data_IF_167159430690
#
_entry.id   IF_167159430690
#
_cell.length_a   1.000
_cell.length_b   1.000
_cell.length_c   1.000
_cell.angle_alpha   90.00
_cell.angle_beta   90.00
_cell.angle_gamma   90.00
#
_symmetry.space_group_name_H-M   'P 1'
#
loop_
_entity.id
_entity.type
_entity.pdbx_description
1 polymer ?
#
# COMPACT_ATOMS: atom_id res chain seq x y z
N UNK A 1 -5.82 18.41 -25.13
CA UNK A 1 -6.38 17.59 -24.74
C UNK A 1 -6.97 17.97 -23.55
N UNK A 2 -7.98 17.83 -23.29
CA UNK A 2 -8.47 17.74 -22.00
C UNK A 2 -8.81 16.89 -21.74
N UNK A 3 -8.55 16.73 -19.81
CA UNK A 3 -7.93 15.17 -18.96
C UNK A 3 -8.83 16.16 -17.63
N UNK A 4 -9.23 14.67 -16.94
CA UNK A 4 -9.81 15.22 -15.56
C UNK A 4 -9.19 14.08 -14.78
N UNK A 5 -8.60 14.77 -13.35
CA UNK A 5 -8.07 13.93 -12.34
C UNK A 5 -8.97 13.36 -11.56
N UNK A 6 -8.92 12.08 -11.17
CA UNK A 6 -9.54 11.31 -10.05
C UNK A 6 -8.72 10.66 -9.17
N UNK A 7 -9.86 11.21 -7.61
CA UNK A 7 -9.11 10.53 -6.62
C UNK A 7 -8.91 9.00 -6.48
N UNK A 8 -7.88 8.53 -6.20
CA UNK A 8 -8.49 6.94 -6.79
C UNK A 8 -6.92 6.20 -5.86
N UNK A 9 -5.79 6.73 -5.73
CA UNK A 9 -4.79 6.29 -4.73
C UNK A 9 -4.69 6.27 -2.86
N UNK A 10 -5.22 7.20 -3.03
CA UNK A 10 -5.34 8.16 -1.37
C UNK A 10 -6.42 8.37 -1.09
N UNK A 11 -6.76 8.50 0.15
CA UNK A 11 -7.73 8.74 1.04
C UNK A 11 -8.13 10.30 0.83
N UNK A 12 -7.03 11.43 0.77
CA UNK A 12 -7.37 12.39 0.68
C UNK A 12 -6.20 12.97 -0.11
N UNK A 13 -6.32 14.22 -0.90
CA UNK A 13 -5.66 14.66 -1.83
C UNK A 13 -4.55 15.18 -0.43
N UNK A 14 -3.23 15.56 -1.03
CA UNK A 14 -2.11 16.03 0.07
C UNK A 14 -2.11 17.52 0.15
N UNK A 15 -2.95 18.28 -1.08
CA UNK A 15 -3.01 19.66 -0.30
C UNK A 15 -3.90 19.60 0.87
N UNK A 16 -4.86 18.68 1.13
CA UNK A 16 -6.17 19.15 2.00
C UNK A 16 -5.42 18.91 3.60
N UNK A 17 -4.53 17.86 3.78
CA UNK A 17 -4.42 17.50 5.16
C UNK A 17 -2.75 18.08 5.34
N UNK A 18 -3.23 19.53 5.52
CA UNK A 18 -1.84 20.52 6.06
C UNK A 18 -2.27 20.80 7.69
N UNK A 19 -1.28 21.05 8.12
CA UNK A 19 -1.67 21.93 9.50
C UNK A 19 -1.74 23.39 9.56
N UNK A 20 -2.04 23.86 10.61
CA UNK A 20 -2.85 25.12 10.69
C UNK A 20 -2.30 26.48 10.12
N UNK A 21 -0.69 26.55 10.32
CA UNK A 21 0.01 27.08 9.39
C UNK A 21 0.24 26.66 8.02
N UNK A 22 -0.26 26.25 7.31
CA UNK A 22 -0.25 25.63 6.06
C UNK A 22 1.08 24.65 5.65
N UNK A 23 1.81 24.26 6.46
CA UNK A 23 2.69 23.41 6.42
C UNK A 23 2.44 21.92 6.21
N UNK A 24 3.14 21.17 5.87
CA UNK A 24 2.58 19.46 5.91
C UNK A 24 3.38 18.92 7.38
N UNK A 25 2.80 18.05 7.38
CA UNK A 25 2.63 16.89 8.93
C UNK A 25 4.13 16.11 8.37
N UNK A 26 4.87 16.18 9.28
CA UNK A 26 6.43 15.36 9.59
C UNK A 26 6.48 14.16 10.73
N UNK A 27 5.36 14.34 11.37
CA UNK A 27 4.83 13.21 12.32
C UNK A 27 3.47 12.57 11.91
N UNK A 28 3.26 11.42 12.33
CA UNK A 28 2.19 10.27 12.00
C UNK A 28 1.00 10.71 12.89
N UNK A 29 1.32 10.85 14.36
CA UNK A 29 -0.19 10.99 14.75
C UNK A 29 -0.93 11.86 14.76
N UNK A 30 -0.63 13.50 14.79
CA UNK A 30 -1.17 14.44 13.98
C UNK A 30 -1.42 14.12 12.88
N UNK A 31 -1.03 14.20 12.03
CA UNK A 31 -1.42 13.84 10.31
C UNK A 31 -2.24 12.97 10.46
N UNK A 32 -2.26 11.87 10.84
CA UNK A 32 -3.54 10.67 10.94
C UNK A 32 -4.71 11.04 11.26
N UNK A 33 -4.81 11.65 12.45
CA UNK A 33 -6.28 12.33 12.78
C UNK A 33 -6.86 13.62 12.41
N UNK A 34 -5.95 13.98 11.71
CA UNK A 34 -6.49 15.20 10.71
C UNK A 34 -6.79 14.66 9.62
N UNK A 35 -6.55 13.74 8.92
CA UNK A 35 -6.73 12.74 7.49
C UNK A 35 -7.67 11.96 7.85
N UNK A 36 -8.23 11.50 8.66
CA UNK A 36 -8.84 10.82 9.14
C UNK A 36 -10.29 11.16 9.09
N UNK A 37 -10.11 12.93 10.09
CA UNK A 37 -11.47 13.58 10.40
C UNK A 37 -11.70 14.30 8.68
N UNK A 38 -10.93 14.61 7.69
CA UNK A 38 -11.19 15.37 6.88
C UNK A 38 -12.17 14.20 6.01
N UNK A 39 -11.12 13.07 5.85
CA UNK A 39 -11.85 12.01 4.83
C UNK A 39 -13.60 11.50 5.00
N UNK A 40 -13.42 11.28 6.24
CA UNK A 40 -14.58 11.01 7.50
C UNK A 40 -16.12 12.25 7.02
N UNK A 41 -15.54 13.26 6.67
CA UNK A 41 -16.04 14.68 6.43
C UNK A 41 -16.77 15.16 5.12
N UNK A 42 -15.82 14.37 4.15
CA UNK A 42 -15.88 14.41 2.62
C UNK A 42 -16.83 12.50 2.40
N UNK A 43 -17.10 11.65 3.05
CA UNK A 43 -18.22 10.74 2.63
C UNK A 43 -18.72 11.15 1.80
N UNK A 44 -19.58 11.00 1.09
CA UNK A 44 -20.51 10.87 0.14
C UNK A 44 -21.77 10.30 0.80
N UNK A 45 -22.54 10.74 1.15
CA UNK A 45 -23.87 10.29 1.67
C UNK A 45 -25.02 9.24 1.38
N UNK A 46 -24.48 9.59 -0.25
CA UNK A 46 -25.36 8.59 -1.20
C UNK A 46 -24.35 7.72 -2.12
N UNK A 47 -24.65 6.30 -2.38
CA UNK A 47 -24.04 5.57 -3.24
C UNK A 47 -24.46 6.14 -4.53
N UNK A 48 -23.42 6.46 -5.44
CA UNK A 48 -23.84 6.40 -6.26
C UNK A 48 -23.84 5.46 -7.50
N UNK A 49 -25.41 4.93 -8.01
CA UNK A 49 -25.74 4.07 -9.08
C UNK A 49 -25.53 3.92 -10.20
N UNK A 50 -24.04 3.62 -10.50
CA UNK A 50 -23.52 3.56 -11.83
C UNK A 50 -23.78 2.38 -12.86
N UNK A 51 -25.25 2.63 -12.42
CA UNK A 51 -26.22 1.97 -13.41
C UNK A 51 -26.88 2.16 -15.23
N UNK A 52 -26.08 3.15 -15.54
CA UNK A 52 -26.00 3.96 -17.24
C UNK A 52 -24.88 4.23 -17.35
N UNK A 53 -23.46 3.49 -17.62
CA UNK A 53 -22.13 3.80 -18.18
C UNK A 53 -22.75 3.83 -19.88
N UNK A 54 -23.39 3.97 -21.15
CA UNK A 54 -23.66 4.06 -21.97
C UNK A 54 -22.34 3.47 -22.66
N UNK A 55 -22.10 1.93 -23.09
CA UNK A 55 -21.17 1.47 -24.09
C UNK A 55 -20.64 2.16 -24.72
N UNK A 56 -19.46 3.00 -23.97
CA UNK A 56 -18.75 3.92 -25.45
C UNK A 56 -18.23 2.63 -26.06
N UNK A 57 -18.90 2.09 -27.71
CA UNK A 57 -18.38 1.19 -28.65
C UNK A 57 -17.51 2.23 -29.45
N UNK A 58 -16.49 1.75 -29.84
CA UNK A 58 -15.35 2.51 -30.78
C UNK A 58 -14.67 3.36 -30.10
N UNK A 59 -13.70 3.79 -28.84
CA UNK A 59 -13.20 4.97 -28.43
C UNK A 59 -10.81 4.33 -29.07
N UNK A 60 -10.99 2.87 -28.96
CA UNK A 60 -9.98 2.66 -29.75
C UNK A 60 -9.98 1.94 -30.92
N UNK A 61 -8.82 2.64 -32.10
CA UNK A 61 -8.74 1.99 -33.14
C UNK A 61 -7.67 0.75 -33.35
N UNK A 62 -6.85 0.90 -31.98
CA UNK A 62 -5.73 0.36 -32.18
C UNK A 62 -5.36 -0.08 -30.68
N UNK A 63 -5.17 -1.49 -30.50
CA UNK A 63 -4.60 -2.38 -29.54
C UNK A 63 -3.08 -2.00 -29.19
N UNK A 64 -2.97 -1.68 -27.92
CA UNK A 64 -1.82 -1.39 -27.59
C UNK A 64 -1.45 -1.97 -27.11
N UNK A 65 -0.13 -3.34 -27.67
CA UNK A 65 0.31 -4.16 -26.93
C UNK A 65 1.49 -4.11 -25.83
N UNK A 66 1.12 -4.75 -24.78
CA UNK A 66 1.70 -4.69 -23.62
C UNK A 66 2.96 -5.37 -23.67
N UNK A 67 3.22 -6.18 -24.63
CA UNK A 67 4.30 -7.11 -24.55
C UNK A 67 5.53 -6.29 -24.38
N UNK A 68 5.83 -5.46 -24.76
CA UNK A 68 7.15 -4.47 -24.74
C UNK A 68 7.16 -3.91 -22.93
N UNK A 69 6.26 -4.26 -21.98
CA UNK A 69 5.64 -3.38 -21.01
C UNK A 69 6.41 -4.77 -19.93
N UNK A 70 6.71 -5.93 -20.14
CA UNK A 70 7.11 -6.92 -19.74
C UNK A 70 8.78 -7.00 -19.61
N UNK A 71 9.59 -7.51 -18.45
CA UNK A 71 11.06 -7.77 -18.39
C UNK A 71 11.42 -8.94 -19.43
N UNK A 72 12.17 -8.92 -20.31
CA UNK A 72 13.01 -9.56 -21.19
C UNK A 72 13.22 -11.35 -20.34
N UNK A 73 13.49 -11.01 -19.43
CA UNK A 73 14.12 -12.06 -18.38
C UNK A 73 12.33 -12.64 -17.45
N UNK A 74 12.73 -13.85 -17.27
CA UNK A 74 11.57 -14.88 -16.97
C UNK A 74 11.57 -14.87 -15.34
N UNK A 75 12.23 -14.36 -14.43
CA UNK A 75 12.52 -14.59 -12.95
C UNK A 75 11.25 -14.08 -12.41
N UNK A 76 10.23 -13.42 -12.92
CA UNK A 76 8.79 -13.64 -12.34
C UNK A 76 7.94 -14.45 -12.42
N UNK A 77 7.77 -15.34 -13.51
CA UNK A 77 6.83 -16.04 -14.28
C UNK A 77 6.74 -17.01 -13.12
N UNK A 78 7.43 -17.34 -12.10
CA UNK A 78 7.53 -18.34 -10.43
C UNK A 78 6.38 -17.54 -9.65
N UNK A 79 6.04 -15.75 -9.72
CA UNK A 79 5.15 -15.16 -9.21
C UNK A 79 3.30 -15.82 -9.44
N UNK A 80 3.32 -15.68 -10.85
CA UNK A 80 2.06 -16.26 -11.15
C UNK A 80 1.56 -17.78 -10.44
N UNK A 81 2.13 -18.45 -9.47
CA UNK A 81 1.94 -19.23 -8.56
C UNK A 81 1.21 -18.53 -7.42
N UNK A 82 1.65 -17.62 -6.80
CA UNK A 82 1.49 -17.24 -5.74
C UNK A 82 -0.15 -15.78 -5.77
N UNK A 83 -0.21 -15.43 -6.89
CA UNK A 83 -0.50 -14.39 -7.37
C UNK A 83 -1.74 -14.40 -8.38
N UNK A 84 -2.54 -13.97 -8.65
CA UNK A 84 -3.75 -13.91 -9.94
C UNK A 84 -4.06 -11.92 -9.53
N UNK A 85 -3.32 -11.36 -10.57
CA UNK A 85 -3.65 -10.06 -10.63
C UNK A 85 -5.03 -9.95 -10.87
N UNK A 86 -5.89 -9.52 -10.03
CA UNK A 86 -7.32 -9.30 -10.41
C UNK A 86 -8.41 -8.13 -9.40
N UNK A 87 -9.26 -7.52 -9.93
CA UNK A 87 -10.23 -6.85 -8.71
C UNK A 87 -10.28 -8.20 -8.21
N UNK A 88 -11.19 -9.10 -9.10
CA UNK A 88 -12.18 -10.05 -8.20
C UNK A 88 -11.25 -10.61 -7.12
N UNK A 89 -10.36 -10.56 -7.46
CA UNK A 89 -8.94 -11.69 -6.60
C UNK A 89 -8.61 -10.90 -5.55
N UNK A 90 -8.82 -9.28 -5.37
CA UNK A 90 -8.28 -8.20 -4.38
C UNK A 90 -9.37 -8.53 -3.32
N UNK A 91 -10.82 -8.53 -4.60
CA UNK A 91 -12.18 -8.53 -3.23
C UNK A 91 -12.28 -9.48 -1.77
N UNK A 92 -11.96 -11.00 -2.85
CA UNK A 92 -11.90 -12.01 -2.01
C UNK A 92 -10.76 -12.04 -0.86
N UNK A 93 -9.49 -11.49 -1.82
CA UNK A 93 -8.63 -11.41 -0.21
C UNK A 93 -9.22 -10.47 1.00
N UNK A 94 -10.30 -9.69 0.75
CA UNK A 94 -10.17 -8.31 1.59
C UNK A 94 -11.87 -8.84 2.27
N UNK A 95 -12.26 -10.16 1.49
CA UNK A 95 -13.71 -10.69 2.36
C UNK A 95 -12.93 -11.74 3.26
N UNK A 96 -12.33 -12.64 3.06
CA UNK A 96 -11.52 -13.49 4.06
C UNK A 96 -10.75 -12.93 4.87
N UNK A 97 -9.82 -11.56 5.02
CA UNK A 97 -9.21 -11.12 6.21
C UNK A 97 -10.52 -10.24 6.76
N UNK A 98 -11.38 -9.95 6.28
CA UNK A 98 -12.02 -9.41 7.12
C UNK A 98 -12.92 -10.54 8.19
N UNK A 99 -13.42 -11.48 7.20
CA UNK A 99 -14.34 -12.51 8.14
C UNK A 99 -13.15 -13.75 8.99
N UNK A 100 -12.07 -13.73 8.47
CA UNK A 100 -11.17 -14.12 9.39
C UNK A 100 -9.80 -13.49 10.65
N UNK A 101 -9.43 -12.45 9.90
CA UNK A 101 -8.27 -12.11 10.48
C UNK A 101 -8.18 -10.91 11.35
N UNK A 102 -8.76 -10.03 10.76
CA UNK A 102 -8.83 -8.92 11.23
C UNK A 102 -9.30 -8.06 12.69
N UNK A 103 -10.02 -8.81 13.30
CA UNK A 103 -9.77 -9.09 14.66
C UNK A 103 -9.00 -9.09 15.40
N UNK A 104 -8.05 -10.38 15.42
CA UNK A 104 -6.96 -10.62 16.01
C UNK A 104 -5.60 -10.23 15.05
N UNK A 105 -5.88 -9.15 13.64
CA UNK A 105 -4.56 -8.65 13.36
C UNK A 105 -3.86 -7.66 14.30
N UNK A 106 -3.96 -7.63 15.31
CA UNK A 106 -3.22 -6.59 15.78
C UNK A 106 -2.61 -7.28 16.76
N UNK A 107 -2.19 -8.52 17.35
CA UNK A 107 -1.69 -9.75 17.69
C UNK A 107 -0.79 -10.37 16.43
N UNK A 108 -1.46 -11.37 15.70
CA UNK A 108 -1.11 -11.76 14.79
C UNK A 108 -0.13 -11.26 13.81
N UNK A 109 -0.25 -9.88 13.37
CA UNK A 109 0.42 -9.36 12.57
C UNK A 109 2.05 -9.12 13.04
N UNK A 110 2.30 -9.23 14.37
CA UNK A 110 3.80 -9.20 14.81
C UNK A 110 4.79 -10.26 14.71
N UNK A 111 3.84 -11.54 14.15
CA UNK A 111 4.65 -13.16 14.01
C UNK A 111 4.62 -13.19 12.41
N UNK A 112 5.50 -13.34 11.59
CA UNK A 112 6.06 -13.53 10.22
C UNK A 112 5.43 -14.97 9.44
N UNK A 113 5.56 -15.91 10.73
CA UNK A 113 5.22 -17.37 10.94
C UNK A 113 3.80 -17.67 10.65
N UNK A 114 2.44 -16.31 10.86
CA UNK A 114 1.07 -16.40 11.05
C UNK A 114 0.91 -16.04 9.83
N UNK A 115 -0.19 -16.74 9.01
CA UNK A 115 -1.13 -16.14 8.15
C UNK A 115 -2.01 -14.88 8.89
N UNK A 116 -1.47 -13.77 9.49
CA UNK A 116 -2.15 -13.11 9.85
C UNK A 116 -2.56 -11.06 9.22
N UNK A 117 -2.47 -11.37 7.66
CA UNK A 117 -2.26 -10.72 7.23
C UNK A 117 -2.90 -10.48 6.07
N UNK A 118 -3.34 -9.06 5.56
CA UNK A 118 -4.70 -8.98 4.47
C UNK A 118 -4.29 -9.42 3.13
N UNK A 119 -2.62 -9.24 2.85
CA UNK A 119 -1.48 -9.16 1.50
C UNK A 119 -2.46 -8.29 0.68
N UNK A 120 -2.89 -7.41 0.85
CA UNK A 120 -3.41 -6.85 -0.20
C UNK A 120 -2.70 -5.17 -0.71
N UNK A 121 -1.30 -5.17 -0.40
CA UNK A 121 -0.30 -4.13 -0.49
C UNK A 121 -0.28 -4.85 -2.35
N UNK A 122 0.19 -5.47 -2.92
CA UNK A 122 0.44 -5.72 -4.36
C UNK A 122 -1.09 -5.17 -5.12
N UNK A 123 -2.34 -5.45 -4.92
CA UNK A 123 -3.57 -5.16 -5.29
C UNK A 123 -3.18 -3.56 -5.47
N UNK A 124 -3.18 -3.02 -3.93
CA UNK A 124 -3.63 -1.93 -3.67
C UNK A 124 -2.53 -1.02 -4.33
N UNK A 125 -1.37 -1.22 -4.89
CA UNK A 125 0.25 -0.64 -5.33
C UNK A 125 -0.38 -0.54 -7.33
N UNK A 126 -1.16 -1.89 -7.45
CA UNK A 126 -1.73 -2.03 -8.50
C UNK A 126 -3.16 -1.01 -9.39
N UNK A 127 -3.67 -0.81 -8.20
CA UNK A 127 -5.14 -0.04 -8.30
C UNK A 127 -5.64 -1.16 -8.61
N UNK A 128 -5.74 -2.59 -8.54
CA UNK A 128 -6.89 -3.47 -8.20
C UNK A 128 -7.85 -3.32 -7.44
N UNK A 129 -7.62 -2.52 -6.11
CA UNK A 129 -8.94 -2.41 -5.09
C UNK A 129 -7.94 -0.66 -4.54
N UNK A 130 -8.89 -0.26 -4.36
CA UNK A 130 -9.06 1.08 -3.99
C UNK A 130 -9.11 1.25 -2.19
N UNK A 131 -7.84 1.98 -1.25
CA UNK A 131 -7.83 2.46 -0.49
C UNK A 131 -8.85 2.66 0.21
N UNK A 132 -9.82 3.52 -0.35
CA UNK A 132 -11.31 3.77 0.40
C UNK A 132 -11.96 2.42 0.50
N UNK A 133 -12.17 1.91 -0.47
CA UNK A 133 -13.22 0.46 -0.38
C UNK A 133 -12.48 0.13 1.00
N UNK A 134 -11.15 -0.24 1.23
CA UNK A 134 -10.62 -1.30 1.70
C UNK A 134 -11.10 -0.50 3.56
N UNK A 135 -11.19 0.77 3.93
CA UNK A 135 -11.36 1.74 4.89
C UNK A 135 -13.09 1.56 4.77
N UNK A 136 -13.74 1.90 4.25
CA UNK A 136 -15.03 1.53 4.20
C UNK A 136 -15.85 0.38 4.61
N UNK A 137 -14.90 -1.09 4.36
CA UNK A 137 -15.51 -2.22 4.52
C UNK A 137 -15.20 -2.16 5.94
N UNK A 138 -13.90 -1.86 6.36
CA UNK A 138 -13.37 -2.09 7.61
C UNK A 138 -14.45 -1.30 8.59
N UNK A 139 -14.82 -0.15 8.36
CA UNK A 139 -15.67 0.91 9.23
C UNK A 139 -16.85 0.33 9.06
N UNK A 140 -17.67 -0.15 8.32
CA UNK A 140 -18.86 -0.96 8.33
C UNK A 140 -19.32 -2.01 9.29
N UNK A 141 -17.62 -2.63 9.91
CA UNK A 141 -17.95 -3.75 11.34
C UNK A 141 -18.39 -3.01 12.30
N UNK A 142 -18.80 -1.79 12.41
CA UNK A 142 -18.88 -0.75 13.51
C UNK A 142 -18.53 -1.66 15.46
N UNK A 143 -17.52 -2.07 14.88
CA UNK A 143 -16.62 -2.85 16.39
C UNK A 143 -15.52 -1.74 16.46
N UNK A 144 -15.50 -1.83 17.99
CA UNK A 144 -14.25 -0.98 18.83
C UNK A 144 -13.05 -2.06 19.00
N UNK A 145 -13.19 -3.52 18.26
CA UNK A 145 -11.76 -4.07 17.62
C UNK A 145 -10.71 -3.42 17.49
N UNK A 146 -9.41 -3.95 19.02
CA UNK A 146 -8.40 -3.08 18.39
C UNK A 146 -7.64 -3.88 17.56
N UNK A 147 -7.71 -4.63 16.60
CA UNK A 147 -7.45 -5.27 14.99
C UNK A 147 -8.11 -4.64 14.22
N UNK A 148 -9.26 -4.36 14.10
CA UNK A 148 -9.59 -3.11 12.88
C UNK A 148 -8.95 -1.76 13.28
N UNK A 149 -9.00 -1.65 14.44
CA UNK A 149 -8.04 -0.07 14.47
C UNK A 149 -6.65 0.01 14.29
N UNK A 150 -6.07 -1.18 14.28
CA UNK A 150 -4.53 -1.34 14.16
C UNK A 150 -4.31 -1.11 12.47
N UNK A 151 -5.20 -2.23 11.83
CA UNK A 151 -5.57 -2.27 10.47
C UNK A 151 -5.62 -0.92 9.70
N UNK A 152 -6.62 -0.14 9.96
CA UNK A 152 -7.04 1.19 9.49
C UNK A 152 -5.53 1.93 10.27
N UNK A 153 -5.34 2.47 11.25
CA UNK A 153 -4.24 2.98 10.86
C UNK A 153 -3.24 2.34 9.92
N UNK A 154 -2.50 1.52 9.43
CA UNK A 154 -1.43 0.88 8.63
C UNK A 154 -2.00 1.40 7.33
N UNK A 155 -3.18 1.51 7.00
CA UNK A 155 -3.60 2.56 5.85
C UNK A 155 -3.13 4.08 5.82
N UNK A 156 -3.31 3.83 6.96
CA UNK A 156 -2.98 5.49 7.67
C UNK A 156 -1.46 5.96 7.70
N UNK A 157 -0.28 4.85 7.72
CA UNK A 157 0.96 4.55 7.68
C UNK A 157 1.07 4.57 6.31
N UNK A 158 0.15 4.32 5.21
CA UNK A 158 1.03 4.61 3.92
C UNK A 158 0.42 5.38 3.22
N UNK A 159 -0.64 6.30 3.78
CA UNK A 159 -1.46 8.01 3.35
C UNK A 159 -0.60 9.18 3.87
N UNK A 160 0.41 8.66 4.86
CA UNK A 160 1.56 9.46 5.86
C UNK A 160 2.71 9.33 5.01
N UNK A 161 2.75 8.16 4.24
CA UNK A 161 4.63 7.74 3.73
C UNK A 161 4.37 8.46 2.18
N UNK A 162 3.21 8.40 1.81
CA UNK A 162 2.66 9.12 0.20
C UNK A 162 2.83 10.56 0.42
N UNK A 163 2.26 11.34 1.46
CA UNK A 163 1.98 12.63 1.29
C UNK A 163 3.53 13.09 2.00
N UNK A 164 4.77 12.12 2.75
CA UNK A 164 6.02 12.66 3.11
C UNK A 164 6.79 12.60 1.68
N UNK A 165 6.60 11.67 1.13
CA UNK A 165 7.13 11.59 -0.46
C UNK A 165 7.16 12.99 -1.47
N UNK A 166 5.36 13.42 -1.48
CA UNK A 166 4.66 14.27 -1.97
C UNK A 166 5.80 15.67 -1.46
N UNK A 167 5.59 15.78 -0.17
CA UNK A 167 6.12 17.30 0.16
C UNK A 167 7.55 17.58 -0.04
N UNK A 168 8.25 16.12 -0.11
CA UNK A 168 9.95 16.17 0.31
C UNK A 168 10.20 15.08 -0.56
N UNK A 169 10.56 14.97 -1.34
CA UNK A 169 10.56 14.14 -3.02
C UNK A 169 12.64 13.78 -2.48
N UNK A 170 13.20 14.74 -2.41
CA UNK A 170 14.33 15.03 -1.77
C UNK A 170 14.38 13.29 -0.88
N UNK A 171 13.47 13.15 0.08
CA UNK A 171 13.63 11.73 0.52
C UNK A 171 13.94 10.36 -0.68
N UNK A 172 13.91 10.88 -1.62
CA UNK A 172 13.90 9.35 -2.56
C UNK A 172 15.62 9.24 -2.90
N UNK A 173 16.63 10.18 -2.48
CA UNK A 173 17.81 10.46 -2.56
C UNK A 173 18.72 10.71 -1.37
N UNK A 174 18.39 10.98 -0.43
CA UNK A 174 18.72 11.16 0.93
C UNK A 174 18.00 11.31 2.15
N UNK A 175 18.82 11.81 3.34
CA UNK A 175 17.97 11.21 4.00
C UNK A 175 16.78 12.52 4.56
N UNK A 176 15.54 12.61 5.06
CA UNK A 176 14.25 13.54 5.39
C UNK A 176 15.12 14.29 6.42
N UNK A 177 16.12 14.02 7.27
CA UNK A 177 16.80 14.50 8.71
C UNK A 177 18.21 14.53 8.17
N UNK A 178 18.47 16.17 8.01
CA UNK A 178 19.81 15.98 7.62
C UNK A 178 21.22 15.42 8.14
N UNK A 179 20.75 15.74 9.65
CA UNK A 179 21.94 15.14 10.83
C UNK A 179 22.16 13.73 10.20
N UNK A 180 21.44 12.73 9.82
CA UNK A 180 22.06 10.91 9.31
C UNK A 180 22.83 11.22 8.00
N UNK A 181 23.25 12.69 7.33
CA UNK A 181 23.46 12.69 6.44
C UNK A 181 25.37 12.21 7.06
N UNK A 182 25.85 12.92 8.32
CA UNK A 182 26.92 12.46 8.91
C UNK A 182 27.30 11.05 9.13
N UNK A 183 25.79 10.49 9.45
CA UNK A 183 26.19 9.01 10.42
C UNK A 183 27.55 8.10 9.22
N UNK A 184 28.07 7.34 9.50
CA UNK A 184 29.36 6.33 9.46
C UNK A 184 28.65 5.42 8.05
N UNK A 185 27.81 5.38 7.03
CA UNK A 185 26.99 4.55 6.03
C UNK A 185 28.54 3.51 5.64
N UNK A 186 28.34 2.37 6.55
CA UNK A 186 29.16 1.11 5.29
C UNK A 186 28.75 0.70 4.19
N UNK A 187 29.21 1.31 3.38
CA UNK A 187 29.09 0.52 1.53
C UNK A 187 30.28 -1.37 1.06
N UNK A 188 29.18 -2.00 1.81
CA UNK A 188 30.26 -2.79 1.51
C UNK A 188 29.38 -3.61 0.34
N UNK A 189 29.60 -4.08 -0.52
CA UNK A 189 29.05 -4.69 -1.80
C UNK A 189 29.04 -6.33 -1.61
N UNK A 190 30.36 -6.74 -0.79
CA UNK A 190 29.97 -8.25 -0.13
C UNK A 190 28.69 -9.08 0.85
N UNK A 191 28.16 -7.74 1.53
CA UNK A 191 27.13 -8.19 2.70
C UNK A 191 26.44 -7.25 2.01
N UNK A 192 26.11 -6.84 1.09
CA UNK A 192 24.21 -6.43 0.51
C UNK A 192 24.26 -7.57 -0.29
N UNK A 193 25.81 -8.47 -1.31
CA UNK A 193 25.19 -9.36 -1.90
C UNK A 193 24.77 -10.58 -1.05
N UNK A 194 24.99 -10.73 0.19
CA UNK A 194 24.71 -11.69 1.48
C UNK A 194 22.85 -11.53 1.81
N UNK A 195 22.81 -10.34 1.95
CA UNK A 195 21.65 -9.31 2.49
C UNK A 195 20.72 -9.62 1.02
N UNK A 196 20.72 -9.51 -0.09
CA UNK A 196 20.26 -9.91 -1.30
C UNK A 196 19.75 -11.18 -1.50
N UNK A 197 20.73 -12.13 -0.53
CA UNK A 197 20.63 -13.64 -0.95
C UNK A 197 19.94 -14.55 0.18
N UNK A 198 19.76 -13.81 1.28
CA UNK A 198 18.87 -14.17 2.27
C UNK A 198 20.01 -14.84 3.13
N UNK A 199 21.13 -14.64 3.03
CA UNK A 199 22.14 -15.29 3.78
C UNK A 199 23.58 -14.30 4.27
N UNK A 200 22.55 -13.39 5.50
CA UNK A 200 23.57 -12.33 6.35
C UNK A 200 23.50 -13.39 7.80
N UNK A 201 23.17 -14.50 7.77
CA UNK A 201 23.13 -15.02 9.12
C UNK A 201 22.06 -15.16 10.25
N UNK A 202 20.88 -13.89 9.96
CA UNK A 202 20.30 -13.50 10.74
C UNK A 202 18.84 -14.12 10.40
N UNK A 203 17.90 -15.05 11.08
CA UNK A 203 17.31 -16.11 10.28
C UNK A 203 15.94 -15.50 9.89
N UNK A 204 15.54 -14.43 10.98
CA UNK A 204 14.10 -13.48 10.49
C UNK A 204 14.99 -12.45 8.79
N UNK A 205 15.93 -12.27 8.94
CA UNK A 205 16.30 -11.26 7.85
C UNK A 205 16.37 -12.17 6.42
N UNK A 206 17.07 -13.40 6.60
CA UNK A 206 17.23 -14.51 5.50
C UNK A 206 15.84 -14.86 4.91
N UNK A 207 15.42 -15.47 6.09
CA UNK A 207 13.87 -15.99 6.14
C UNK A 207 12.71 -14.79 4.97
N UNK A 208 12.62 -13.41 5.22
CA UNK A 208 12.02 -12.30 4.83
C UNK A 208 12.96 -12.23 3.47
N UNK A 209 13.74 -11.80 3.31
CA UNK A 209 14.20 -11.88 2.01
C UNK A 209 14.29 -12.66 1.01
N UNK A 210 14.05 -14.69 1.14
CA UNK A 210 14.19 -16.08 0.23
C UNK A 210 12.59 -15.84 0.29
N UNK A 211 11.63 -15.48 0.80
CA UNK A 211 10.15 -14.99 0.93
C UNK A 211 10.41 -13.63 -0.18
N UNK A 212 11.01 -12.85 0.05
CA UNK A 212 10.75 -11.84 -1.19
C UNK A 212 11.01 -12.28 -3.07
N UNK A 213 12.13 -13.32 -2.91
CA UNK A 213 12.98 -13.62 -4.20
C UNK A 213 11.80 -14.98 -4.58
N UNK A 214 11.26 -15.52 -3.86
CA UNK A 214 10.19 -16.64 -4.07
C UNK A 214 8.79 -15.81 -4.62
N UNK A 215 8.28 -15.23 -3.54
CA UNK A 215 6.88 -14.36 -3.88
C UNK A 215 6.69 -13.40 -4.47
N UNK A 216 7.67 -12.77 -4.55
CA UNK A 216 7.32 -11.23 -4.30
C UNK A 216 6.94 -10.44 -3.70
N UNK A 217 6.72 -10.83 -2.47
CA UNK A 217 6.03 -10.28 -1.30
C UNK A 217 7.01 -10.83 0.04
N UNK A 218 7.07 -9.49 1.25
CA UNK A 218 7.72 -10.31 2.22
C UNK A 218 6.82 -9.70 3.40
N UNK A 219 6.71 -9.98 4.60
CA UNK A 219 6.67 -9.47 5.87
C UNK A 219 7.00 -8.08 6.46
N UNK A 220 6.14 -7.63 6.71
CA UNK A 220 6.65 -5.77 6.96
C UNK A 220 7.13 -5.97 8.13
N UNK A 221 7.15 -6.82 9.31
CA UNK A 221 8.11 -6.63 10.58
C UNK A 221 9.59 -7.41 10.62
#
# INVERSE_FOLDING_TARGET
>A
IAYKNFRGNVLNEFQEVKKGDGTPFKVYSPFWKNSERIFLEKIPKKDYNVKKLKKIKKLFKKNISCKNILPNKDWYKKFETYWQPSETTAKKYLEKFIKNDIYDYGTKRDFPSIKGTSKLSPFIRNGQIGVKTIYDQCAKLKSKNIGIRKYINELGWREFSHSLINYFPQMLKGNLRKEFDKFPWINDKKKLSLWKKGMTGYPIVDAGMRELYETGWMHNR
#
